data_IF_488662377096
#
_entry.id   IF_488662377096
#
_cell.length_a   1.000
_cell.length_b   1.000
_cell.length_c   1.000
_cell.angle_alpha   90.00
_cell.angle_beta   90.00
_cell.angle_gamma   90.00
#
_symmetry.space_group_name_H-M   'P 1'
#
loop_
_entity.id
_entity.type
_entity.pdbx_description
1 polymer ?
#
# COMPACT_ATOMS: atom_id res chain seq x y z
N UNK A 1 3.19 -12.89 -6.64
CA UNK A 1 4.25 -12.22 -6.64
C UNK A 1 4.76 -12.51 -5.09
N UNK A 2 5.78 -13.57 -4.88
CA UNK A 2 6.46 -13.47 -3.83
C UNK A 2 7.30 -12.65 -3.19
N UNK A 3 6.87 -11.94 -2.17
CA UNK A 3 7.53 -11.21 -1.26
C UNK A 3 8.30 -11.90 -0.51
N UNK A 4 9.95 -11.92 -0.03
CA UNK A 4 10.00 -12.45 1.43
C UNK A 4 10.22 -11.04 2.68
N UNK A 5 9.45 -10.67 3.10
CA UNK A 5 9.11 -9.93 3.96
C UNK A 5 9.65 -10.33 5.29
N UNK A 6 11.16 -10.52 5.31
CA UNK A 6 11.38 -11.03 6.64
C UNK A 6 11.38 -10.27 8.06
N UNK A 7 11.40 -8.72 7.45
CA UNK A 7 11.55 -7.83 9.06
C UNK A 7 10.04 -7.18 8.59
N UNK A 8 9.85 -6.41 9.92
CA UNK A 8 9.16 -5.22 9.63
C UNK A 8 9.65 -4.19 9.17
N UNK A 9 11.05 -3.82 8.80
CA UNK A 9 11.79 -2.89 8.10
C UNK A 9 11.76 -3.11 6.92
N UNK A 10 11.39 -4.41 6.30
CA UNK A 10 11.50 -4.72 5.09
C UNK A 10 10.11 -4.82 4.26
N UNK A 11 9.17 -4.82 5.15
CA UNK A 11 7.86 -4.40 5.21
C UNK A 11 7.63 -2.58 4.56
N UNK A 12 8.14 -1.85 5.64
CA UNK A 12 7.93 -0.62 5.54
C UNK A 12 8.99 -0.14 4.23
N UNK A 13 9.73 -1.06 3.74
CA UNK A 13 10.62 -0.16 3.04
C UNK A 13 9.94 -0.58 1.43
N UNK A 14 9.11 -1.69 1.91
CA UNK A 14 7.86 -2.23 0.40
C UNK A 14 6.78 -1.22 -0.07
N UNK A 15 6.58 -0.25 0.64
CA UNK A 15 5.39 -0.19 0.97
C UNK A 15 5.53 1.13 -0.19
N UNK A 16 6.39 2.17 -0.40
CA UNK A 16 6.35 3.16 -1.21
C UNK A 16 6.67 2.13 -2.49
N UNK A 17 6.99 1.16 -3.05
CA UNK A 17 7.24 0.47 -4.17
C UNK A 17 6.10 -0.39 -4.68
N UNK A 18 5.17 -0.76 -3.56
CA UNK A 18 3.74 -1.66 -3.62
C UNK A 18 2.78 -0.10 -4.30
N UNK A 19 2.73 1.00 -3.59
CA UNK A 19 1.94 2.07 -4.04
C UNK A 19 2.05 2.98 -5.30
N UNK A 20 3.44 3.09 -5.72
CA UNK A 20 4.03 3.75 -6.67
C UNK A 20 4.49 5.21 -5.90
N UNK A 21 4.72 5.36 -4.90
CA UNK A 21 4.77 6.71 -4.48
C UNK A 21 5.34 6.14 -2.66
N UNK A 22 5.78 7.55 -2.39
CA UNK A 22 5.95 7.44 -0.58
C UNK A 22 4.86 7.91 0.01
N UNK A 23 3.80 7.42 0.59
CA UNK A 23 3.01 8.03 1.50
C UNK A 23 3.17 8.89 2.69
N UNK A 24 2.98 9.73 3.04
CA UNK A 24 2.32 10.41 4.38
C UNK A 24 1.52 10.81 4.76
N UNK A 25 1.18 10.71 6.25
CA UNK A 25 0.28 10.93 7.26
C UNK A 25 -0.99 9.80 6.53
N UNK A 26 -0.64 8.77 6.53
CA UNK A 26 -1.54 7.65 5.37
C UNK A 26 -1.79 6.26 6.35
N UNK A 27 -2.89 6.00 6.20
CA UNK A 27 -3.16 4.54 6.72
C UNK A 27 -3.00 3.47 5.42
N UNK A 28 -2.11 2.70 6.02
CA UNK A 28 -1.70 1.74 4.37
C UNK A 28 -2.60 0.26 4.76
N UNK A 29 -3.26 -1.02 4.11
CA UNK A 29 -3.53 -2.21 4.48
C UNK A 29 -3.31 -2.80 2.93
N UNK A 30 -2.37 -3.86 3.29
CA UNK A 30 -1.99 -4.88 2.57
C UNK A 30 -2.35 -5.96 2.83
N UNK A 31 -3.22 -6.98 2.04
CA UNK A 31 -3.71 -7.84 1.52
C UNK A 31 -2.89 -8.83 1.51
N UNK A 32 -2.90 -10.10 2.65
CA UNK A 32 -2.01 -11.23 2.12
C UNK A 32 -2.94 -12.70 2.06
N UNK A 33 -2.78 -13.11 0.57
CA UNK A 33 -3.06 -14.06 -0.01
C UNK A 33 -2.09 -15.49 0.47
N UNK A 34 -2.35 -16.55 1.34
CA UNK A 34 -1.70 -17.85 2.00
C UNK A 34 -2.14 -19.23 1.20
N UNK A 35 -1.57 -19.60 0.44
CA UNK A 35 -2.25 -20.53 0.11
C UNK A 35 -2.13 -22.34 0.39
N UNK A 36 -1.24 -21.54 1.66
CA UNK A 36 -0.79 -22.49 2.91
C UNK A 36 0.88 -23.50 2.29
N UNK A 37 1.26 -22.56 0.62
CA UNK A 37 2.94 -23.05 0.45
C UNK A 37 3.45 -21.55 0.45
N UNK A 38 2.83 -20.61 0.08
CA UNK A 38 3.42 -19.18 -0.07
C UNK A 38 2.85 -18.29 0.21
N UNK A 39 3.24 -16.70 0.54
CA UNK A 39 2.61 -15.96 0.76
C UNK A 39 2.45 -15.08 -0.29
N UNK A 40 1.96 -14.44 -0.69
CA UNK A 40 1.41 -13.29 -1.87
C UNK A 40 0.81 -12.30 -1.53
N UNK A 41 1.27 -11.29 -1.72
CA UNK A 41 0.46 -9.70 -1.49
C UNK A 41 -0.63 -9.52 -2.85
N UNK A 42 -1.84 -9.66 -2.63
CA UNK A 42 -2.80 -9.73 -3.42
C UNK A 42 -3.50 -8.06 -3.84
N UNK A 43 -2.90 -7.11 -2.58
CA UNK A 43 -3.46 -5.86 -2.85
C UNK A 43 -2.67 -4.84 -1.57
N UNK A 44 -1.89 -3.86 -2.01
CA UNK A 44 -1.44 -2.75 -1.19
C UNK A 44 -3.11 -1.24 -1.85
N UNK A 45 -3.30 -0.99 -0.72
CA UNK A 45 -4.30 0.47 -0.54
C UNK A 45 -3.90 0.95 0.77
N UNK A 46 -4.57 2.14 0.51
CA UNK A 46 -4.01 3.23 1.39
C UNK A 46 -5.26 4.42 1.34
N UNK A 47 -5.09 5.80 2.34
CA UNK A 47 -6.01 6.57 2.70
C UNK A 47 -5.13 7.10 3.58
N UNK A 48 -5.73 8.26 3.80
CA UNK A 48 -5.07 9.89 4.69
C UNK A 48 -5.76 9.75 6.51
N UNK A 49 -4.56 9.55 6.88
CA UNK A 49 -4.67 9.17 8.31
C UNK A 49 -5.88 10.48 9.10
N UNK A 50 -5.72 11.54 8.47
CA UNK A 50 -6.61 12.51 8.84
C UNK A 50 -8.33 12.68 8.44
N UNK A 51 -8.49 11.22 7.68
CA UNK A 51 -10.00 11.35 7.37
C UNK A 51 -10.52 10.87 8.70
N UNK A 52 -11.90 11.23 8.33
CA UNK A 52 -12.98 10.74 9.41
C UNK A 52 -12.71 9.37 9.67
N UNK A 53 -12.60 9.16 10.63
CA UNK A 53 -12.34 7.56 11.08
C UNK A 53 -13.44 6.57 10.52
N UNK A 54 -15.19 6.85 10.52
CA UNK A 54 -15.50 5.84 9.79
C UNK A 54 -14.94 5.60 8.49
N UNK A 55 -14.17 6.13 7.96
CA UNK A 55 -13.37 5.80 6.44
C UNK A 55 -12.71 4.99 6.69
N UNK A 56 -12.45 4.34 8.02
CA UNK A 56 -11.89 2.95 8.34
C UNK A 56 -12.47 1.53 7.78
N UNK A 57 -14.28 2.08 7.92
CA UNK A 57 -14.85 0.58 7.80
C UNK A 57 -15.06 0.74 6.59
N UNK A 58 -15.20 1.89 5.88
CA UNK A 58 -15.15 1.51 4.22
C UNK A 58 -14.17 1.51 3.33
N UNK A 59 -12.92 1.46 4.34
CA UNK A 59 -11.95 0.99 3.68
C UNK A 59 -11.63 -0.64 3.76
N UNK A 60 -11.71 -0.87 4.76
CA UNK A 60 -12.05 -2.54 5.09
C UNK A 60 -12.94 -3.11 4.50
N UNK A 61 -14.10 -2.54 3.85
CA UNK A 61 -15.56 -3.26 3.15
C UNK A 61 -14.89 -3.27 2.00
N UNK A 62 -13.52 -2.50 1.43
CA UNK A 62 -13.39 -2.29 -0.02
C UNK A 62 -12.20 -3.21 -0.15
N UNK A 63 -11.41 -3.63 0.84
CA UNK A 63 -10.54 -4.65 0.51
C UNK A 63 -11.08 -5.83 -0.06
N UNK A 64 -10.12 -7.06 -0.88
CA UNK A 64 -10.73 -8.27 -0.94
C UNK A 64 -10.43 -9.18 -0.21
N UNK A 65 -11.09 -9.84 0.91
CA UNK A 65 -11.05 -10.36 2.03
C UNK A 65 -10.92 -11.85 2.06
N UNK A 66 -11.41 -12.08 1.26
CA UNK A 66 -11.87 -13.37 0.75
C UNK A 66 -11.54 -14.04 -0.60
N UNK A 67 -10.71 -15.04 -0.65
CA UNK A 67 -10.89 -15.93 -1.53
C UNK A 67 -11.85 -16.38 -2.47
N UNK A 68 -11.66 -16.89 -4.04
CA UNK A 68 -12.75 -17.88 -4.54
C UNK A 68 -13.41 -18.94 -4.07
N UNK A 69 -12.49 -19.36 -3.14
CA UNK A 69 -12.29 -20.68 -1.81
C UNK A 69 -13.10 -19.92 -0.49
N UNK A 70 -13.51 -19.16 -0.92
CA UNK A 70 -13.94 -17.95 0.85
C UNK A 70 -13.07 -18.27 2.22
N UNK A 71 -11.80 -18.85 2.11
CA UNK A 71 -10.79 -18.55 2.90
C UNK A 71 -10.41 -17.03 2.98
N UNK A 72 -10.17 -16.82 4.23
CA UNK A 72 -10.11 -15.54 4.73
C UNK A 72 -9.41 -15.26 4.49
N UNK A 73 -8.34 -13.74 3.64
CA UNK A 73 -6.83 -13.32 3.59
C UNK A 73 -6.82 -12.85 5.08
N UNK A 74 -5.13 -12.56 5.27
CA UNK A 74 -4.79 -11.59 6.60
C UNK A 74 -4.65 -10.23 6.29
N UNK A 75 -4.58 -9.53 7.04
CA UNK A 75 -4.14 -7.96 6.51
C UNK A 75 -2.62 -7.31 7.47
N UNK A 76 -2.17 -6.88 6.73
CA UNK A 76 -1.07 -6.42 7.20
C UNK A 76 -1.45 -4.73 7.16
N UNK A 77 -1.12 -4.19 8.40
CA UNK A 77 -1.88 -2.77 8.73
C UNK A 77 -0.60 -1.62 8.97
N UNK A 78 -0.20 -0.34 8.03
CA UNK A 78 0.62 0.17 9.09
C UNK A 78 -0.06 1.78 8.76
N UNK A 79 0.21 2.13 9.85
CA UNK A 79 0.18 4.14 10.02
C UNK A 79 1.30 4.24 9.65
N UNK A 80 1.35 5.61 8.59
CA UNK A 80 2.46 6.35 8.62
C UNK A 80 2.14 7.77 9.33
N UNK A 81 2.66 8.14 10.50
CA UNK A 81 1.85 9.68 10.72
C UNK A 81 2.76 10.20 11.44
N UNK A 82 3.31 11.27 11.71
CA UNK A 82 4.43 12.49 12.14
C UNK A 82 3.57 12.33 14.01
N UNK A 83 4.31 12.81 14.54
CA UNK A 83 3.81 12.75 15.79
C UNK A 83 2.35 13.99 16.86
N UNK A 84 1.93 14.65 15.38
CA UNK A 84 0.35 15.49 15.37
C UNK A 84 0.09 14.29 15.12
N UNK A 85 -0.53 13.36 14.07
CA UNK A 85 -0.86 12.61 13.25
C UNK A 85 -1.14 11.32 14.21
N UNK A 86 -0.11 10.91 15.29
CA UNK A 86 0.12 9.23 15.61
C UNK A 86 -1.13 8.86 16.53
N UNK A 87 -1.78 9.91 17.03
CA UNK A 87 -3.13 9.27 17.94
C UNK A 87 -3.88 8.98 17.11
N UNK A 88 -4.28 9.63 16.05
CA UNK A 88 -5.34 9.62 15.47
C UNK A 88 -5.11 8.49 14.27
N UNK A 89 -4.39 8.67 13.80
CA UNK A 89 -3.41 6.82 13.02
C UNK A 89 -4.25 5.57 13.41
N UNK A 90 -3.36 5.86 15.60
CA UNK A 90 -3.87 5.03 16.25
C UNK A 90 -5.15 4.13 16.19
N UNK A 91 -6.33 5.00 16.40
CA UNK A 91 -7.37 5.02 16.31
C UNK A 91 -7.96 4.20 15.42
N UNK A 92 -7.25 4.93 14.22
CA UNK A 92 -7.93 4.07 12.86
C UNK A 92 -7.42 2.54 12.55
N UNK A 93 -6.13 2.30 13.44
CA UNK A 93 -5.51 1.51 13.12
C UNK A 93 -6.67 0.18 13.92
N UNK A 94 -6.84 0.79 15.08
CA UNK A 94 -7.57 0.10 16.14
C UNK A 94 -8.85 -0.36 15.53
N UNK A 95 -10.25 0.61 14.98
CA UNK A 95 -11.07 0.58 14.27
C UNK A 95 -10.64 -0.31 12.60
N UNK A 96 -9.85 -0.30 12.22
CA UNK A 96 -9.95 -1.32 11.48
C UNK A 96 -9.48 -2.51 11.71
N UNK A 97 -8.87 -2.91 12.85
CA UNK A 97 -8.27 -4.50 13.59
C UNK A 97 -9.73 -5.19 13.87
N UNK A 98 -10.65 -4.45 14.52
CA UNK A 98 -11.88 -4.49 15.36
C UNK A 98 -12.83 -5.05 14.11
N UNK A 99 -12.71 -4.32 12.53
CA UNK A 99 -14.02 -4.35 11.47
C UNK A 99 -13.44 -5.92 10.86
N UNK A 100 -12.01 -5.86 10.75
CA UNK A 100 -11.49 -7.41 10.27
C UNK A 100 -11.32 -8.38 11.55
N UNK A 101 -11.44 -8.27 12.19
CA UNK A 101 -11.71 -9.38 13.26
C UNK A 101 -13.44 -9.93 13.15
N UNK A 102 -14.36 -8.85 13.44
CA UNK A 102 -15.78 -9.37 12.84
C UNK A 102 -16.35 -9.71 11.36
N UNK A 103 -15.35 -8.97 10.28
CA UNK A 103 -15.00 -10.16 8.99
C UNK A 103 -15.31 -11.67 9.10
N UNK A 104 -13.97 -11.91 10.29
CA UNK A 104 -13.19 -13.07 10.42
C UNK A 104 -11.82 -13.35 9.68
N UNK A 105 -11.50 -12.15 9.23
CA UNK A 105 -10.20 -11.78 8.70
C UNK A 105 -8.66 -11.25 9.70
N UNK A 106 -7.76 -12.34 9.96
CA UNK A 106 -6.76 -11.91 11.02
C UNK A 106 -6.23 -10.95 10.23
N UNK A 107 -5.35 -10.07 11.49
CA UNK A 107 -4.58 -9.18 11.12
C UNK A 107 -3.03 -9.69 11.44
N UNK A 108 -2.47 -9.73 10.50
CA UNK A 108 -0.85 -10.41 10.35
C UNK A 108 -0.36 -9.77 11.61
N UNK A 109 0.33 -7.80 11.38
CA UNK A 109 0.63 -7.82 12.14
C UNK A 109 0.30 -5.68 12.14
N UNK A 110 0.32 -5.02 12.70
CA UNK A 110 0.10 -3.68 12.76
C UNK A 110 1.56 -2.49 13.39
N UNK A 111 1.96 -1.88 12.21
CA UNK A 111 3.26 -0.94 12.34
C UNK A 111 2.69 0.23 12.32
N UNK A 112 3.64 1.12 12.91
CA UNK A 112 3.65 2.61 13.28
C UNK A 112 4.70 2.73 12.38
N UNK A 113 5.25 4.24 11.75
CA UNK A 113 6.28 4.67 11.04
C UNK A 113 6.06 6.07 11.02
N UNK A 114 7.36 7.11 11.83
CA UNK A 114 6.89 8.34 11.70
C UNK A 114 6.94 8.80 10.51
N UNK A 115 7.89 8.16 9.45
CA UNK A 115 8.36 8.59 7.71
C UNK A 115 8.99 7.09 7.49
N UNK A 116 8.74 6.91 6.07
CA UNK A 116 9.37 6.11 5.22
C UNK A 116 10.50 6.28 5.08
N UNK A 117 11.56 7.77 4.87
CA UNK A 117 12.62 7.65 4.43
C UNK A 117 13.92 7.03 5.84
N UNK A 118 14.97 7.14 5.26
CA UNK A 118 15.72 6.15 5.82
C UNK A 118 15.89 6.87 7.37
N UNK A 119 16.32 5.97 8.70
CA UNK A 119 16.67 7.08 9.50
C UNK A 119 15.27 6.83 10.33
N UNK A 120 14.13 7.24 9.99
CA UNK A 120 12.86 7.57 10.66
C UNK A 120 12.41 6.12 11.97
N UNK A 121 12.10 6.21 13.19
CA UNK A 121 11.55 5.66 13.88
C UNK A 121 10.05 4.16 13.35
N UNK A 122 10.12 3.23 14.05
CA UNK A 122 9.16 2.41 13.71
C UNK A 122 8.93 1.85 14.85
N UNK A 123 7.25 1.40 15.01
CA UNK A 123 7.07 0.17 16.38
C UNK A 123 6.14 -0.52 15.70
N UNK A 124 5.97 -1.60 15.72
CA UNK A 124 5.10 -2.85 15.77
C UNK A 124 4.22 -2.66 17.10
N UNK A 125 2.83 -2.02 16.89
CA UNK A 125 1.65 -1.73 17.79
C UNK A 125 1.01 -2.88 18.97
N UNK A 126 1.61 -4.35 18.23
CA UNK A 126 1.16 -5.72 19.53
C UNK A 126 2.32 -5.99 19.98
N UNK A 127 3.45 -6.03 19.68
CA UNK A 127 5.08 -6.78 20.16
C UNK A 127 5.90 -5.29 20.58
N UNK A 128 5.89 -4.06 20.85
CA UNK A 128 6.61 -3.51 21.17
C UNK A 128 7.58 -3.30 20.61
N UNK A 129 7.95 -4.46 19.49
CA UNK A 129 9.16 -4.17 18.89
C UNK A 129 9.14 -2.63 18.05
N UNK A 130 10.45 -2.39 17.73
CA UNK A 130 10.83 -1.20 17.01
C UNK A 130 12.40 -0.78 16.54
N UNK A 131 12.56 -0.30 15.66
CA UNK A 131 13.56 -0.07 14.69
C UNK A 131 13.70 1.21 14.42
N UNK A 132 14.76 1.57 13.05
CA UNK A 132 14.47 1.99 12.07
C UNK A 132 14.08 1.77 10.70
N UNK A 133 13.50 2.99 9.76
CA UNK A 133 13.11 2.95 8.55
C UNK A 133 14.88 2.53 7.72
N UNK A 134 14.79 1.88 6.56
CA UNK A 134 15.90 2.31 5.70
C UNK A 134 15.49 2.67 4.12
N UNK A 135 16.05 2.88 3.34
CA UNK A 135 16.33 3.89 2.16
C UNK A 135 15.18 3.19 1.63
N UNK A 136 13.77 3.14 1.06
CA UNK A 136 12.98 2.53 0.31
C UNK A 136 13.08 2.24 -0.94
N UNK A 137 14.12 3.17 -1.51
CA UNK A 137 14.58 3.44 -3.23
C UNK A 137 15.32 2.24 -3.38
N UNK A 138 16.46 1.40 -2.65
CA UNK A 138 17.55 0.46 -2.15
C UNK A 138 16.75 -0.70 -2.03
N UNK A 139 15.29 -0.88 -1.98
CA UNK A 139 14.78 -2.01 -1.07
C UNK A 139 14.78 -3.08 -2.45
N UNK A 140 14.95 -4.10 -2.40
CA UNK A 140 14.98 -5.63 -3.55
C UNK A 140 13.53 -5.40 -4.36
N UNK A 141 12.37 -5.02 -4.07
CA UNK A 141 10.95 -4.28 -4.38
C UNK A 141 11.27 -3.19 -5.23
N UNK A 142 11.86 -2.46 -4.74
CA UNK A 142 11.78 -0.80 -5.59
C UNK A 142 13.10 -1.35 -6.93
N UNK A 143 13.86 -2.16 -6.49
CA UNK A 143 14.77 -2.10 -7.73
C UNK A 143 14.35 -3.04 -8.65
N UNK A 144 13.22 -4.10 -8.18
CA UNK A 144 12.54 -4.95 -9.26
C UNK A 144 11.54 -4.03 -10.02
N UNK A 145 10.69 -3.39 -9.36
CA UNK A 145 10.15 -2.68 -10.40
C UNK A 145 10.91 -1.27 -11.34
N UNK A 146 12.41 -1.40 -11.02
CA UNK A 146 12.65 0.21 -11.86
C UNK A 146 13.27 -0.76 -13.07
N UNK A 147 13.59 -2.08 -12.36
CA UNK A 147 14.16 -3.68 -13.40
C UNK A 147 13.37 -3.55 -14.93
N UNK A 148 12.65 -4.36 -14.42
CA UNK A 148 11.06 -5.49 -14.86
C UNK A 148 10.25 -4.60 -15.18
N UNK A 149 9.40 -3.56 -14.59
CA UNK A 149 8.72 -2.87 -15.54
C UNK A 149 8.90 -1.31 -15.70
N UNK A 150 10.29 -1.01 -15.51
CA UNK A 150 10.18 0.84 -15.78
C UNK A 150 9.47 1.48 -14.91
N UNK A 151 9.11 1.01 -13.72
CA UNK A 151 8.66 2.03 -12.72
C UNK A 151 9.38 2.55 -11.98
N UNK A 152 9.42 4.08 -11.46
CA UNK A 152 10.21 4.81 -10.49
C UNK A 152 9.25 4.78 -9.80
N UNK A 153 9.72 4.89 -8.25
CA UNK A 153 8.80 5.21 -6.75
C UNK A 153 8.76 6.98 -7.24
N UNK A 154 7.52 7.92 -7.28
CA UNK A 154 7.35 8.99 -7.07
C UNK A 154 7.50 9.19 -5.62
N UNK A 155 8.05 10.82 -5.64
CA UNK A 155 7.70 11.34 -4.33
C UNK A 155 6.66 11.51 -3.45
N UNK A 156 6.06 11.92 -4.20
CA UNK A 156 3.96 12.26 -3.46
C UNK A 156 3.24 11.81 -4.59
N UNK A 157 1.80 11.58 -4.15
CA UNK A 157 1.10 10.86 -4.69
C UNK A 157 0.44 12.08 -6.11
N UNK A 158 0.76 13.42 -5.58
CA UNK A 158 0.06 15.00 -6.30
C UNK A 158 1.30 14.40 -7.56
N UNK A 159 2.17 13.93 -7.78
CA UNK A 159 3.47 13.43 -8.76
C UNK A 159 2.58 12.49 -9.57
N UNK A 160 2.22 11.56 -9.45
CA UNK A 160 1.18 11.07 -10.01
C UNK A 160 0.14 11.53 -10.75
N UNK A 161 -0.51 12.24 -9.82
CA UNK A 161 -1.75 13.33 -10.49
C UNK A 161 -1.07 13.85 -11.89
N UNK A 162 -0.14 14.71 -11.44
CA UNK A 162 0.91 15.31 -12.81
C UNK A 162 1.03 14.59 -13.89
N UNK A 163 1.15 13.24 -13.71
CA UNK A 163 1.67 12.45 -15.12
C UNK A 163 0.52 12.36 -16.26
N UNK A 164 -0.79 12.18 -15.48
CA UNK A 164 -2.52 12.16 -15.85
C UNK A 164 -2.70 13.52 -16.08
N UNK A 165 -1.90 14.85 -15.76
CA UNK A 165 -2.85 15.95 -16.32
C UNK A 165 -2.08 16.45 -18.07
N UNK A 166 -3.78 16.44 -18.74
CA UNK A 166 -3.36 16.58 -19.95
C UNK A 166 -2.66 18.19 -20.31
N UNK A 167 -0.93 17.21 -20.90
CA UNK A 167 -0.45 18.65 -21.06
C UNK A 167 -1.17 19.62 -22.43
N UNK A 168 -1.06 20.96 -22.33
CA UNK A 168 -1.14 21.53 -23.44
C UNK A 168 -1.69 20.79 -24.90
N UNK A 169 -2.94 21.11 -25.00
CA UNK A 169 -3.42 20.32 -26.49
C UNK A 169 -2.44 20.42 -27.61
N UNK A 170 -1.70 19.12 -27.82
CA UNK A 170 -0.66 19.17 -29.12
C UNK A 170 -1.42 19.54 -30.02
N UNK A 171 -1.38 19.92 -31.03
CA UNK A 171 -1.98 20.21 -32.05
C UNK A 171 -2.09 19.01 -33.01
N UNK A 172 -3.67 18.93 -33.25
CA UNK A 172 -4.73 18.02 -33.68
C UNK A 172 -3.61 16.70 -34.48
N UNK A 173 -3.49 16.02 -33.73
CA UNK A 173 -2.87 14.34 -34.11
C UNK A 173 -4.49 13.87 -34.07
N UNK A 174 -4.92 13.07 -34.86
CA UNK A 174 -6.31 12.30 -34.83
C UNK A 174 -5.50 11.81 -34.35
N UNK A 175 -6.49 11.22 -33.12
CA UNK A 175 -6.30 9.92 -32.36
C UNK A 175 -7.30 8.90 -32.74
N UNK A 176 -6.97 8.17 -33.84
CA UNK A 176 -7.81 7.06 -34.42
C UNK A 176 -7.91 6.05 -33.30
N UNK A 177 -9.34 5.52 -32.81
CA UNK A 177 -10.39 4.95 -31.55
C UNK A 177 -9.48 3.47 -31.46
N UNK A 178 -8.25 2.85 -32.27
CA UNK A 178 -7.80 1.77 -32.03
C UNK A 178 -6.49 1.83 -30.79
N UNK A 179 -6.05 2.91 -30.58
CA UNK A 179 -5.20 3.04 -29.80
C UNK A 179 -5.81 2.72 -28.14
N UNK A 180 -7.01 3.25 -28.07
CA UNK A 180 -7.80 3.14 -26.50
C UNK A 180 -8.40 1.79 -26.49
N UNK A 181 -8.47 1.00 -27.48
CA UNK A 181 -9.00 -0.26 -27.46
C UNK A 181 -7.58 -1.25 -26.48
N UNK A 182 -6.69 -1.00 -27.14
CA UNK A 182 -5.32 -1.87 -27.22
C UNK A 182 -4.99 -1.56 -25.64
N UNK A 183 -5.38 -0.19 -24.95
CA UNK A 183 -4.33 -0.08 -23.95
C UNK A 183 -5.21 -1.04 -22.49
N UNK A 184 -6.69 -0.99 -23.27
CA UNK A 184 -7.93 -1.55 -21.84
C UNK A 184 -8.12 -2.85 -21.74
N UNK A 185 -7.50 -3.53 -22.89
CA UNK A 185 -7.00 -4.90 -23.20
C UNK A 185 -5.86 -5.95 -22.43
N UNK A 186 -4.99 -4.79 -22.66
CA UNK A 186 -3.65 -5.42 -22.05
C UNK A 186 -4.11 -5.74 -20.35
N UNK A 187 -4.90 -4.59 -19.20
CA UNK A 187 -4.99 -4.33 -18.36
C UNK A 187 -6.04 -5.60 -17.99
N UNK A 188 -6.71 -6.28 -18.84
CA UNK A 188 -7.28 -7.18 -18.17
C UNK A 188 -7.16 -8.99 -18.81
N UNK A 189 -5.82 -8.95 -19.18
CA UNK A 189 -5.11 -10.17 -19.93
C UNK A 189 -3.76 -10.49 -18.77
N UNK A 190 -3.48 -9.81 -17.65
CA UNK A 190 -2.45 -10.50 -16.74
C UNK A 190 -3.15 -11.12 -15.96
#
# INVERSE_FOLDING_TARGET
>A
MTLDLRSSTDVLAAVPALLGFAPTNSIVGIVIDDDGTQQSILVAARYDSNAPLHTAIKFVNALPLRGDDGIARSVLLIAIADAEHQALAGHHLDAISRQLHALGSAVFKRLHADQLDAGHSWTDVDTGEAGRTVDYRTSDLALRFAVEEGRSILGARADIAAEFTPGDPAPEAEITADVVTHTILSLYAA
#
